data_IF_183778770666
#
_entry.id   IF_183778770666
#
_cell.length_a   1.000
_cell.length_b   1.000
_cell.length_c   1.000
_cell.angle_alpha   90.00
_cell.angle_beta   90.00
_cell.angle_gamma   90.00
#
_symmetry.space_group_name_H-M   'P 1'
#
loop_
_entity.id
_entity.type
_entity.pdbx_description
1 polymer ?
#
# COMPACT_ATOMS: atom_id res chain seq x y z
N UNK A 1 22.17 17.26 1.96
CA UNK A 1 20.79 17.15 2.64
C UNK A 1 19.68 17.76 2.18
N UNK A 2 19.57 18.92 1.95
CA UNK A 2 18.44 19.98 1.35
C UNK A 2 18.18 19.29 0.04
N UNK A 3 19.33 19.39 -0.93
CA UNK A 3 19.60 19.17 -2.24
C UNK A 3 19.54 18.07 -2.82
N UNK A 4 19.62 16.66 -1.68
CA UNK A 4 19.06 15.26 -2.75
C UNK A 4 18.06 15.46 -2.19
N UNK A 5 16.98 15.63 -1.58
CA UNK A 5 15.47 15.37 -1.50
C UNK A 5 15.04 15.52 -3.30
N UNK A 6 15.26 16.53 -3.76
CA UNK A 6 14.55 17.45 -5.16
C UNK A 6 15.42 16.07 -6.50
N UNK A 7 16.23 15.29 -6.11
CA UNK A 7 16.65 14.02 -6.78
C UNK A 7 16.23 13.10 -6.53
N UNK A 8 15.43 13.02 -5.35
CA UNK A 8 14.78 11.34 -5.01
C UNK A 8 13.24 11.96 -5.71
N UNK A 9 12.80 13.18 -5.46
CA UNK A 9 11.71 13.33 -5.85
C UNK A 9 11.11 12.64 -7.34
N UNK A 10 12.66 13.62 -8.40
CA UNK A 10 11.77 13.77 -10.18
C UNK A 10 11.92 12.49 -10.38
N UNK A 11 12.63 11.18 -9.93
CA UNK A 11 12.16 9.62 -10.71
C UNK A 11 10.80 9.17 -10.00
N UNK A 12 10.93 8.96 -8.64
CA UNK A 12 9.36 8.66 -8.69
C UNK A 12 8.03 9.72 -8.80
N UNK A 13 8.16 10.65 -9.06
CA UNK A 13 7.17 11.49 -10.03
C UNK A 13 7.32 11.16 -11.13
N UNK A 14 8.52 10.88 -12.09
CA UNK A 14 7.88 10.31 -13.62
C UNK A 14 7.23 8.98 -13.61
N UNK A 15 8.15 8.15 -12.86
CA UNK A 15 7.18 7.09 -12.33
C UNK A 15 6.04 6.64 -12.44
N UNK A 16 5.36 7.72 -11.36
CA UNK A 16 3.84 7.93 -11.03
C UNK A 16 3.50 8.59 -11.95
N UNK A 17 4.06 9.45 -12.73
CA UNK A 17 3.01 10.20 -14.27
C UNK A 17 2.98 9.20 -14.95
N UNK A 18 3.99 8.10 -15.09
CA UNK A 18 3.58 7.18 -16.06
C UNK A 18 2.79 5.86 -15.73
N UNK A 19 2.77 5.35 -14.47
CA UNK A 19 1.74 4.34 -14.54
C UNK A 19 1.04 4.12 -13.34
N UNK A 20 1.43 5.64 -12.18
CA UNK A 20 0.28 5.54 -11.38
C UNK A 20 -0.87 5.58 -11.45
N UNK A 21 -1.81 6.14 -11.80
CA UNK A 21 -3.01 6.49 -12.26
C UNK A 21 -3.52 4.96 -12.83
N UNK A 22 -2.86 4.08 -13.50
CA UNK A 22 -3.46 2.67 -13.63
C UNK A 22 -2.81 1.53 -12.88
N UNK A 23 -2.14 1.87 -12.08
CA UNK A 23 -1.81 1.07 -10.83
C UNK A 23 -3.05 0.95 -10.24
N UNK A 24 -2.94 2.27 -9.04
CA UNK A 24 -4.35 2.82 -8.21
C UNK A 24 -5.73 1.74 -9.07
N UNK A 25 -6.04 2.28 -10.35
CA UNK A 25 -6.88 1.40 -10.96
C UNK A 25 -7.35 0.50 -10.87
N UNK A 26 -6.06 -1.18 -10.96
CA UNK A 26 -5.48 -2.09 -10.79
C UNK A 26 -6.11 -2.77 -9.17
N UNK A 27 -5.34 -1.64 -8.29
CA UNK A 27 -5.67 -1.50 -6.81
C UNK A 27 -7.41 -1.84 -6.65
N UNK A 28 -7.76 -0.73 -7.32
CA UNK A 28 -9.44 -0.96 -7.10
C UNK A 28 -9.95 -2.22 -7.31
N UNK A 29 -9.67 -2.41 -9.12
CA UNK A 29 -10.16 -3.56 -9.47
C UNK A 29 -10.28 -4.96 -8.45
N UNK A 30 -8.42 -4.87 -7.70
CA UNK A 30 -8.71 -6.31 -7.13
C UNK A 30 -9.22 -5.91 -5.60
N UNK A 31 -9.71 -4.47 -5.01
CA UNK A 31 -10.20 -4.48 -4.09
C UNK A 31 -11.77 -4.23 -3.69
N UNK A 32 -11.95 -2.97 -3.77
CA UNK A 32 -13.25 -1.88 -4.20
C UNK A 32 -12.84 -0.89 -4.73
N UNK A 33 -13.41 -0.15 -5.69
CA UNK A 33 -13.13 1.06 -6.19
C UNK A 33 -13.37 2.30 -5.39
N UNK A 34 -14.00 2.07 -4.63
CA UNK A 34 -14.56 3.52 -3.76
C UNK A 34 -13.21 3.74 -2.77
N UNK A 35 -12.57 2.94 -2.28
CA UNK A 35 -11.41 3.17 -1.47
C UNK A 35 -10.43 3.96 -2.28
N UNK A 36 -10.64 4.68 -3.43
CA UNK A 36 -9.62 4.95 -4.74
C UNK A 36 -9.65 6.71 -4.46
N UNK A 37 -9.05 7.46 -3.95
CA UNK A 37 -8.94 9.09 -4.04
C UNK A 37 -8.95 8.97 -5.08
N UNK A 38 -9.61 10.48 -5.43
CA UNK A 38 -9.63 11.16 -7.01
C UNK A 38 -8.35 11.86 -6.59
N UNK A 39 -7.84 12.87 -5.88
CA UNK A 39 -6.44 13.63 -5.42
C UNK A 39 -6.12 12.99 -4.39
N UNK A 40 -4.67 13.56 -4.23
CA UNK A 40 -3.89 13.02 -2.85
C UNK A 40 -3.08 14.48 -3.10
N UNK A 41 -2.31 14.89 -1.49
CA UNK A 41 -1.41 15.64 -2.06
C UNK A 41 -0.04 14.60 -1.04
N UNK A 42 0.95 14.21 -1.60
CA UNK A 42 2.05 13.68 -1.47
C UNK A 42 3.23 14.36 -0.96
N UNK A 43 3.45 14.48 0.11
CA UNK A 43 4.56 15.01 1.12
C UNK A 43 5.83 13.91 1.45
N UNK A 44 7.04 14.24 0.88
CA UNK A 44 8.49 13.75 0.57
C UNK A 44 8.95 14.15 1.62
N UNK A 45 9.33 13.58 2.83
CA UNK A 45 10.04 13.92 3.89
C UNK A 45 11.71 12.95 3.94
N UNK A 46 11.99 14.04 4.75
CA UNK A 46 13.59 13.46 4.57
C UNK A 46 13.97 11.65 5.80
N UNK A 47 14.36 10.87 5.02
CA UNK A 47 14.14 9.65 5.83
C UNK A 47 14.60 9.71 7.50
N UNK A 48 13.87 9.17 8.53
CA UNK A 48 14.53 9.11 9.77
C UNK A 48 14.89 7.48 9.83
N UNK A 49 14.14 6.68 9.30
CA UNK A 49 14.23 5.45 9.52
C UNK A 49 14.45 4.35 8.45
N UNK A 50 14.36 4.91 7.22
CA UNK A 50 13.97 4.14 5.86
C UNK A 50 12.84 3.30 5.80
N UNK A 51 12.60 4.03 4.34
CA UNK A 51 10.98 3.42 4.49
C UNK A 51 9.88 3.46 4.54
N UNK A 52 9.60 4.40 5.64
CA UNK A 52 8.42 4.86 6.18
C UNK A 52 7.60 5.52 5.56
N UNK A 53 6.34 5.38 6.11
CA UNK A 53 5.02 6.21 5.17
C UNK A 53 4.51 6.05 5.79
N UNK A 54 3.19 7.05 5.75
CA UNK A 54 1.38 7.12 6.19
C UNK A 54 0.91 8.16 5.32
N UNK A 55 -0.15 6.61 5.74
CA UNK A 55 -1.83 7.23 5.12
C UNK A 55 -2.22 8.57 6.18
N UNK A 56 -2.04 10.09 6.04
CA UNK A 56 -2.95 10.91 6.77
C UNK A 56 -3.83 11.42 6.45
N UNK A 57 -5.42 10.41 6.98
CA UNK A 57 -6.91 10.41 6.21
C UNK A 57 -7.36 11.72 6.33
N UNK A 58 -7.55 12.60 7.61
CA UNK A 58 -7.63 13.46 8.06
C UNK A 58 -7.19 14.66 6.91
N UNK A 59 -6.55 14.77 6.41
CA UNK A 59 -5.81 15.64 5.66
C UNK A 59 -6.07 15.48 3.77
N UNK A 60 -6.04 13.88 3.73
CA UNK A 60 -6.08 13.27 2.53
C UNK A 60 -4.86 13.62 1.81
N UNK A 61 -3.60 13.11 2.65
CA UNK A 61 -2.02 13.76 2.12
C UNK A 61 -1.51 11.91 2.55
N UNK A 62 -0.65 11.90 1.89
CA UNK A 62 0.50 10.54 2.24
C UNK A 62 1.62 11.88 2.24
N UNK A 63 2.66 10.96 3.25
CA UNK A 63 3.87 11.60 3.90
C UNK A 63 4.66 10.29 3.88
N UNK A 64 5.80 10.29 2.74
CA UNK A 64 6.58 9.70 2.81
C UNK A 64 7.53 9.77 2.60
N UNK A 65 8.93 8.95 3.61
CA UNK A 65 10.39 9.19 3.34
C UNK A 65 10.84 8.79 2.15
N UNK A 66 11.92 9.98 1.95
CA UNK A 66 12.74 9.88 0.65
C UNK A 66 13.32 8.82 0.66
N UNK A 67 13.61 7.67 -0.06
CA UNK A 67 14.81 6.32 0.29
C UNK A 67 16.05 6.98 -0.52
N UNK A 68 17.39 7.08 -0.01
CA UNK A 68 18.60 7.44 -0.63
C UNK A 68 19.58 6.33 -1.52
N UNK A 69 18.90 5.19 -0.78
CA UNK A 69 19.10 3.54 -1.67
C UNK A 69 17.91 2.96 -1.14
N UNK A 70 17.44 2.42 -2.29
CA UNK A 70 16.92 1.48 -2.32
C UNK A 70 17.17 -0.46 -1.59
N UNK A 71 16.99 -0.93 -1.02
CA UNK A 71 17.55 -2.02 -0.83
C UNK A 71 17.31 -3.08 -1.29
N UNK A 72 15.91 -3.71 -2.24
CA UNK A 72 15.27 -4.17 -3.03
C UNK A 72 14.35 -3.34 -4.24
N UNK A 73 15.62 -3.31 -5.20
CA UNK A 73 15.50 -3.23 -6.54
C UNK A 73 14.41 -3.26 -7.18
N UNK A 74 13.97 -4.93 -6.60
CA UNK A 74 12.63 -5.28 -7.39
C UNK A 74 11.33 -5.05 -6.91
N UNK A 75 11.44 -3.99 -5.46
CA UNK A 75 10.10 -3.12 -4.81
C UNK A 75 10.50 -1.91 -5.12
N UNK A 76 10.20 -1.28 -6.61
CA UNK A 76 10.35 0.18 -6.36
C UNK A 76 9.41 1.06 -5.47
N UNK A 77 9.96 2.28 -5.11
CA UNK A 77 9.16 3.32 -4.22
C UNK A 77 7.70 3.95 -4.71
N UNK A 78 7.42 3.78 -5.97
CA UNK A 78 6.65 4.05 -6.28
C UNK A 78 5.30 3.14 -6.09
N UNK A 79 5.53 1.60 -5.94
CA UNK A 79 4.43 0.94 -4.85
C UNK A 79 4.42 1.24 -3.72
N UNK A 80 5.26 1.64 -3.04
CA UNK A 80 5.04 2.25 -1.81
C UNK A 80 3.84 3.20 -1.51
N UNK A 81 4.21 4.06 -2.53
CA UNK A 81 3.21 5.51 -2.89
C UNK A 81 1.98 4.83 -2.91
N UNK A 82 2.02 4.02 -3.85
CA UNK A 82 0.45 3.22 -4.14
C UNK A 82 0.08 2.52 -3.37
N UNK A 83 0.67 1.68 -2.44
CA UNK A 83 0.30 1.46 -1.48
C UNK A 83 -0.32 2.16 -0.37
N UNK A 84 0.63 3.01 0.23
CA UNK A 84 -0.17 4.53 0.85
C UNK A 84 -1.55 5.23 0.46
N UNK A 85 -1.27 6.03 -0.83
CA UNK A 85 -2.50 6.00 -1.56
C UNK A 85 -3.92 5.33 -1.39
N UNK A 86 -3.61 3.84 -1.74
CA UNK A 86 -4.64 3.27 -1.36
C UNK A 86 -5.19 3.11 -0.17
N UNK A 87 -4.73 3.86 0.88
CA UNK A 87 -5.10 3.50 2.28
C UNK A 87 -6.30 4.47 3.25
N UNK A 88 -6.19 6.21 1.76
CA UNK A 88 -6.81 7.27 1.94
C UNK A 88 -8.34 7.12 2.27
N UNK A 89 -9.15 6.74 2.02
CA UNK A 89 -10.40 6.41 2.37
C UNK A 89 -11.17 5.29 3.08
N UNK A 90 -10.18 4.36 3.95
CA UNK A 90 -10.09 3.26 4.64
C UNK A 90 -10.87 3.79 5.67
N UNK A 91 -11.44 5.01 6.11
CA UNK A 91 -12.58 5.52 6.83
C UNK A 91 -14.17 5.35 6.58
N UNK A 92 -13.80 4.95 5.30
CA UNK A 92 -15.29 4.33 4.76
C UNK A 92 -16.45 3.99 5.79
N UNK A 93 -17.75 3.89 6.14
CA UNK A 93 -18.56 3.46 6.88
C UNK A 93 -18.38 1.73 6.58
N UNK A 94 -18.81 1.48 5.46
CA UNK A 94 -18.84 0.47 4.77
C UNK A 94 -17.32 -0.76 5.35
N UNK A 95 -16.00 -0.05 5.87
CA UNK A 95 -15.73 -1.13 6.44
C UNK A 95 -15.10 -1.09 7.98
N UNK A 96 -15.67 0.11 8.73
CA UNK A 96 -15.75 0.41 9.66
C UNK A 96 -16.78 -0.47 10.83
N UNK A 97 -17.61 -0.97 10.06
CA UNK A 97 -18.97 -1.39 10.75
C UNK A 97 -18.39 -3.04 10.87
N UNK A 98 -17.63 -3.52 10.03
CA UNK A 98 -17.26 -4.97 9.99
C UNK A 98 -15.28 -4.76 10.91
N UNK A 99 -14.74 -3.96 11.01
CA UNK A 99 -13.51 -3.93 11.75
C UNK A 99 -13.72 -2.99 13.01
N UNK A 100 -13.14 -3.00 14.00
CA UNK A 100 -13.16 -1.74 15.29
C UNK A 100 -12.08 -0.87 14.91
N UNK A 101 -12.47 0.67 15.17
CA UNK A 101 -12.00 1.52 14.48
C UNK A 101 -10.35 1.64 14.79
N UNK A 102 -9.93 1.25 16.25
CA UNK A 102 -8.89 1.27 16.53
C UNK A 102 -7.90 0.68 15.93
N UNK A 103 -8.26 -0.77 15.28
CA UNK A 103 -7.60 -1.57 14.36
C UNK A 103 -7.56 -1.23 12.84
N UNK A 104 -8.89 -0.85 12.75
CA UNK A 104 -9.26 -0.99 10.87
C UNK A 104 -7.78 0.14 10.43
N UNK A 105 -7.11 0.76 11.00
CA UNK A 105 -5.89 1.08 9.84
C UNK A 105 -4.44 0.44 9.93
N UNK A 106 -4.67 -0.34 10.72
CA UNK A 106 -3.33 -1.20 10.93
C UNK A 106 -4.23 -2.11 9.61
N UNK A 107 -5.34 -2.92 9.93
CA UNK A 107 -5.85 -4.32 9.62
C UNK A 107 -5.89 -3.95 7.91
N UNK A 108 -6.59 -2.86 7.00
CA UNK A 108 -6.53 -2.02 6.15
C UNK A 108 -5.61 -1.96 5.65
N UNK A 109 -4.25 -1.41 6.24
CA UNK A 109 -3.17 -1.35 5.61
C UNK A 109 -2.17 -2.67 4.90
N UNK A 110 -2.61 -3.56 5.77
CA UNK A 110 -1.76 -4.97 5.44
C UNK A 110 -2.85 -5.31 4.64
N UNK A 111 -4.34 -5.46 4.58
CA UNK A 111 -5.13 -5.68 3.59
C UNK A 111 -4.58 -5.45 2.10
N UNK A 112 -4.44 -3.96 2.12
CA UNK A 112 -4.06 -3.39 0.77
C UNK A 112 -2.72 -3.85 -0.07
N UNK A 113 -1.91 -4.61 0.75
CA UNK A 113 -0.11 -4.80 0.81
C UNK A 113 -0.14 -5.82 -1.04
N UNK A 114 -0.91 -6.61 -0.27
CA UNK A 114 -1.07 -7.83 -1.63
C UNK A 114 -1.75 -7.33 -3.06
N UNK A 115 -2.94 -6.13 -2.78
CA UNK A 115 -3.50 -5.86 -4.22
C UNK A 115 -2.16 -4.81 -4.24
N UNK A 116 -1.74 -4.47 -3.82
CA UNK A 116 -0.68 -3.08 -4.20
C UNK A 116 0.83 -3.92 -5.47
N UNK A 117 0.87 -4.98 -4.58
CA UNK A 117 1.90 -5.93 -4.91
C UNK A 117 1.47 -6.87 -6.47
N UNK A 118 0.43 -7.31 -6.41
CA UNK A 118 -0.85 -7.64 -7.95
C UNK A 118 -0.55 -6.62 -8.62
N UNK A 119 -1.20 -5.80 -8.29
CA UNK A 119 -1.61 -4.20 -9.09
C UNK A 119 -0.20 -3.70 -10.01
N UNK A 120 0.91 -3.69 -9.05
CA UNK A 120 2.23 -3.14 -9.70
C UNK A 120 2.69 -4.41 -10.17
N UNK A 121 2.77 -5.72 -10.50
CA UNK A 121 2.58 -6.79 -11.20
C UNK A 121 2.31 -6.41 -12.39
N UNK A 122 0.90 -6.28 -12.32
CA UNK A 122 -0.04 -6.08 -13.48
C UNK A 122 0.94 -4.91 -14.49
N UNK A 123 0.79 -3.86 -14.41
CA UNK A 123 1.67 -2.34 -14.50
C UNK A 123 2.85 -2.32 -14.94
N UNK A 124 3.28 -3.41 -14.45
CA UNK A 124 5.19 -3.66 -14.89
C UNK A 124 6.03 -2.65 -14.16
N UNK A 125 5.48 -2.61 -12.62
CA UNK A 125 6.48 -1.57 -11.74
C UNK A 125 7.29 -2.18 -10.83
N UNK A 126 6.78 -4.03 -10.81
CA UNK A 126 7.33 -5.03 -10.05
C UNK A 126 7.31 -6.30 -10.95
N UNK A 127 8.36 -7.26 -10.21
CA UNK A 127 8.30 -8.65 -11.43
C UNK A 127 7.48 -9.51 -9.99
N UNK A 128 6.88 -10.63 -10.67
CA UNK A 128 6.85 -11.67 -10.14
C UNK A 128 7.53 -12.58 -9.28
N UNK A 129 7.83 -12.72 -7.96
CA UNK A 129 8.88 -13.03 -6.95
C UNK A 129 7.41 -13.68 -5.60
N UNK A 130 8.57 -14.85 -5.11
CA UNK A 130 7.37 -15.30 -3.74
C UNK A 130 7.83 -14.81 -2.55
N UNK A 131 9.19 -13.56 -3.16
CA UNK A 131 9.36 -13.14 -1.37
C UNK A 131 9.22 -12.00 -1.20
N UNK A 132 8.41 -11.01 -2.44
CA UNK A 132 8.07 -9.67 -2.91
C UNK A 132 7.16 -9.38 -1.46
N UNK A 133 6.21 -10.10 -0.88
CA UNK A 133 5.60 -10.30 0.19
C UNK A 133 6.55 -9.31 1.82
N UNK A 134 6.95 -10.31 1.70
CA UNK A 134 8.17 -10.60 2.62
C UNK A 134 9.24 -9.27 2.72
N UNK A 135 9.23 -9.39 2.03
CA UNK A 135 10.43 -8.29 1.30
C UNK A 135 9.63 -6.89 2.09
N UNK A 136 8.47 -6.87 1.32
CA UNK A 136 7.33 -5.71 1.36
C UNK A 136 7.42 -5.57 2.88
N UNK A 137 6.89 -6.05 3.60
CA UNK A 137 6.87 -6.41 5.16
C UNK A 137 7.95 -5.95 5.79
N UNK A 138 8.99 -6.41 5.61
CA UNK A 138 10.27 -5.84 5.84
C UNK A 138 10.68 -4.32 5.89
N UNK A 139 11.17 -4.29 4.72
CA UNK A 139 10.92 -2.72 3.98
C UNK A 139 10.19 -1.97 4.70
N UNK A 140 8.97 -2.09 4.68
CA UNK A 140 8.05 -0.99 5.12
C UNK A 140 7.75 -1.18 6.61
N UNK A 141 8.67 -2.09 7.27
CA UNK A 141 8.09 -2.10 8.92
C UNK A 141 6.90 -2.60 9.20
N UNK A 142 6.19 -3.30 8.66
CA UNK A 142 5.03 -3.83 8.68
C UNK A 142 4.88 -5.36 9.68
N UNK A 143 3.71 -4.73 10.97
CA UNK A 143 4.14 -5.66 11.86
C UNK A 143 2.95 -6.93 11.48
N UNK A 144 3.02 -7.68 10.76
CA UNK A 144 2.75 -8.68 9.75
C UNK A 144 3.39 -9.56 9.57
N UNK A 145 2.53 -10.93 9.64
CA UNK A 145 3.11 -12.21 9.12
C UNK A 145 2.56 -12.62 7.66
N UNK A 146 3.37 -12.57 6.79
CA UNK A 146 3.81 -13.20 5.03
C UNK A 146 2.49 -14.48 4.78
N UNK A 147 3.04 -15.00 6.15
CA UNK A 147 2.63 -16.55 5.63
C UNK A 147 0.58 -16.29 6.05
N UNK A 148 0.06 -15.48 6.87
CA UNK A 148 -1.37 -15.44 7.03
C UNK A 148 -1.68 -14.29 5.83
N UNK A 149 -0.79 -13.42 5.53
CA UNK A 149 -1.48 -12.45 4.54
C UNK A 149 -1.43 -13.34 3.31
N UNK A 150 -0.62 -14.25 3.07
CA UNK A 150 -0.70 -15.08 1.42
C UNK A 150 -1.92 -15.98 1.76
N UNK A 151 -1.92 -16.59 2.48
CA UNK A 151 -3.30 -17.37 3.14
C UNK A 151 -4.35 -16.68 2.67
N UNK A 152 -4.84 -15.48 3.44
CA UNK A 152 -5.44 -14.56 3.51
C UNK A 152 -6.05 -14.11 1.75
N UNK A 153 -5.01 -13.73 1.05
CA UNK A 153 -4.94 -13.17 0.36
C UNK A 153 -5.46 -14.06 -0.82
N UNK A 154 -5.06 -15.58 -0.72
CA UNK A 154 -5.42 -16.04 -1.87
C UNK A 154 -6.86 -16.99 -1.80
N UNK A 155 -7.53 -17.06 -0.42
CA UNK A 155 -8.93 -16.96 -0.32
C UNK A 155 -9.71 -16.18 -0.52
N UNK A 156 -9.32 -15.11 -0.84
CA UNK A 156 -9.84 -13.40 -1.10
C UNK A 156 -10.03 -13.97 -2.71
N UNK A 157 -8.94 -14.06 -3.29
CA UNK A 157 -9.05 -14.25 -4.64
C UNK A 157 -10.09 -15.32 -5.14
N UNK A 158 -9.57 -16.39 -4.48
CA UNK A 158 -10.78 -17.67 -4.95
C UNK A 158 -12.19 -17.04 -4.77
N UNK A 159 -12.74 -16.99 -3.85
CA UNK A 159 -14.04 -16.38 -3.03
C UNK A 159 -14.45 -15.35 -3.89
N UNK A 160 -13.36 -14.28 -3.53
CA UNK A 160 -13.83 -12.79 -4.37
C UNK A 160 -15.22 -12.22 -3.38
N UNK A 161 -15.35 -12.51 -2.54
CA UNK A 161 -16.32 -11.91 -1.46
C UNK A 161 -16.21 -10.32 -1.39
N UNK A 162 -17.28 -9.75 -0.55
CA UNK A 162 -16.76 -7.93 -0.69
C UNK A 162 -16.04 -7.65 0.40
N UNK A 163 -15.44 -6.59 -0.41
CA UNK A 163 -13.27 -6.08 -0.10
C UNK A 163 -13.87 -6.21 2.03
N UNK A 164 -14.57 -5.43 2.55
CA UNK A 164 -15.05 -4.92 3.65
C UNK A 164 -15.62 -6.71 4.92
N UNK A 165 -15.98 -7.93 4.18
CA UNK A 165 -16.45 -9.13 4.60
C UNK A 165 -14.65 -9.79 4.69
N UNK A 166 -13.79 -9.83 3.68
CA UNK A 166 -12.40 -10.40 3.76
C UNK A 166 -11.53 -9.67 4.50
N UNK A 167 -11.82 -8.23 4.99
CA UNK A 167 -11.03 -7.37 5.93
C UNK A 167 -11.73 -7.85 7.05
N UNK A 168 -12.95 -8.19 7.74
CA UNK A 168 -13.21 -8.55 9.12
C UNK A 168 -12.34 -10.35 8.82
N UNK A 169 -12.52 -10.65 8.13
CA UNK A 169 -11.98 -12.27 8.10
C UNK A 169 -10.08 -12.00 8.22
N UNK A 170 -8.97 -11.31 7.93
CA UNK A 170 -8.53 -10.60 8.18
C UNK A 170 -7.94 -10.10 9.57
N UNK A 171 -8.54 -9.74 10.05
CA UNK A 171 -8.96 -8.92 11.36
C UNK A 171 -8.17 -9.68 12.54
N UNK A 172 -9.43 -10.71 12.06
CA UNK A 172 -9.76 -12.54 12.96
C UNK A 172 -8.16 -13.28 12.94
N UNK A 173 -7.58 -12.82 11.73
CA UNK A 173 -6.10 -14.23 11.84
C UNK A 173 -4.82 -12.84 11.81
N UNK A 174 -5.15 -11.69 12.05
CA UNK A 174 -4.07 -11.19 13.17
C UNK A 174 -4.45 -10.97 14.61
N UNK A 175 -5.21 -11.85 14.98
CA UNK A 175 -5.20 -11.74 16.36
C UNK A 175 -4.46 -12.87 17.42
#
# INVERSE_FOLDING_TARGET
LEEELPLRIGPLREQWEARGPGFLRQIGVLTDERLLVEQAEVVVIHPALGGGGEAWLPANQVRIEGVLANPFPQLPEVVRLGWLISQLNLDLPALSENVHPDRLPRVAGIAMLPAALAAGREVELCQDSPELLAQAITNWRLAADAIVITQWWETYCEGRPPFAVALAALDKMLD
#
